data_IF_632977583464
#
_entry.id   IF_632977583464
#
_cell.length_a   1.000
_cell.length_b   1.000
_cell.length_c   1.000
_cell.angle_alpha   90.00
_cell.angle_beta   90.00
_cell.angle_gamma   90.00
#
_symmetry.space_group_name_H-M   'P 1'
#
loop_
_entity.id
_entity.type
_entity.pdbx_description
1 polymer ?
#
# COMPACT_ATOMS: atom_id res chain seq x y z
N UNK A 1 13.02 -14.10 -7.97
CA UNK A 1 11.85 -14.37 -6.43
C UNK A 1 11.28 -12.80 -6.42
N UNK A 2 10.08 -13.53 -6.29
CA UNK A 2 8.72 -11.99 -5.95
C UNK A 2 8.37 -12.79 -4.81
N UNK A 3 8.06 -12.00 -3.67
CA UNK A 3 7.64 -12.09 -2.76
C UNK A 3 6.57 -10.66 -2.56
N UNK A 4 5.21 -11.49 -2.13
CA UNK A 4 4.43 -10.68 -1.82
C UNK A 4 3.07 -11.00 -0.64
N UNK A 5 2.54 -10.07 -0.63
CA UNK A 5 1.28 -9.97 0.40
C UNK A 5 -0.08 -10.44 -0.10
N UNK A 6 -0.71 -11.10 0.67
CA UNK A 6 -2.11 -11.48 0.33
C UNK A 6 -3.70 -10.61 0.93
N UNK A 7 -2.93 -9.82 1.71
CA UNK A 7 -3.57 -8.81 2.48
C UNK A 7 -4.26 -7.40 1.11
N UNK A 8 -5.08 -6.85 1.78
CA UNK A 8 -5.41 -5.61 1.18
C UNK A 8 -6.33 -6.27 0.03
N UNK A 9 -5.75 -6.21 -1.41
CA UNK A 9 -6.66 -6.06 -2.38
C UNK A 9 -6.95 -7.82 -2.74
N UNK A 10 -6.06 -8.47 -1.96
CA UNK A 10 -6.62 -9.89 -2.39
C UNK A 10 -7.69 -10.47 -0.76
N UNK A 11 -7.82 -9.63 -0.23
CA UNK A 11 -9.03 -9.84 0.70
C UNK A 11 -8.49 -11.19 2.02
N UNK A 12 -7.53 -11.32 1.41
CA UNK A 12 -6.98 -12.74 2.80
C UNK A 12 -5.89 -12.48 3.71
N UNK A 13 -5.08 -13.40 4.28
CA UNK A 13 -3.86 -12.62 5.38
C UNK A 13 -2.72 -13.57 4.48
N UNK A 14 -1.77 -13.68 5.48
CA UNK A 14 -0.40 -14.04 5.04
C UNK A 14 0.03 -13.80 3.68
N UNK A 15 1.36 -14.25 3.30
CA UNK A 15 1.89 -14.07 2.13
C UNK A 15 2.55 -15.12 1.34
N UNK A 16 2.96 -14.76 -0.11
CA UNK A 16 3.40 -15.43 -0.61
C UNK A 16 5.00 -15.41 -1.51
N UNK A 17 5.32 -16.13 -1.73
CA UNK A 17 7.00 -16.77 -2.13
C UNK A 17 7.11 -17.31 -3.51
N UNK A 18 7.48 -16.81 -5.00
CA UNK A 18 7.63 -17.31 -6.35
C UNK A 18 8.90 -17.24 -6.75
N UNK A 19 9.49 -18.45 -7.24
CA UNK A 19 11.04 -18.09 -7.90
C UNK A 19 11.14 -19.68 -8.44
N UNK A 20 12.54 -19.37 -8.64
CA UNK A 20 13.00 -20.98 -9.11
C UNK A 20 12.82 -21.55 -7.89
N UNK A 21 12.87 -23.29 -8.33
CA UNK A 21 12.46 -24.30 -7.55
C UNK A 21 13.53 -24.67 -6.95
N UNK A 22 14.52 -24.42 -6.36
CA UNK A 22 15.74 -24.25 -5.75
C UNK A 22 15.78 -23.73 -4.71
N UNK A 23 15.39 -21.76 -4.74
CA UNK A 23 15.15 -21.44 -3.46
C UNK A 23 14.15 -21.55 -3.22
N UNK A 24 12.54 -21.71 -3.79
CA UNK A 24 12.01 -21.98 -3.03
C UNK A 24 12.24 -22.95 -1.90
N UNK A 25 12.16 -24.21 -2.52
CA UNK A 25 12.62 -25.62 -1.47
C UNK A 25 13.66 -25.06 -0.67
N UNK A 26 14.84 -24.11 -0.84
CA UNK A 26 15.78 -23.61 0.22
C UNK A 26 15.26 -22.67 1.01
N UNK A 27 14.32 -22.20 0.61
CA UNK A 27 13.35 -21.07 2.01
C UNK A 27 12.33 -22.13 2.74
N UNK A 28 11.83 -23.16 2.37
CA UNK A 28 11.35 -24.01 2.96
C UNK A 28 11.75 -24.80 3.90
N UNK A 29 13.38 -24.90 3.94
CA UNK A 29 14.05 -25.62 4.31
C UNK A 29 14.88 -25.18 5.45
N UNK A 30 15.16 -23.72 5.49
CA UNK A 30 16.00 -23.18 6.13
C UNK A 30 15.63 -21.86 6.29
N UNK A 31 14.11 -20.99 6.23
CA UNK A 31 13.60 -20.08 7.02
C UNK A 31 12.81 -20.49 7.96
N UNK A 32 13.06 -19.40 9.13
CA UNK A 32 13.06 -19.40 10.12
C UNK A 32 11.15 -18.86 10.10
N UNK A 33 10.61 -18.49 9.34
CA UNK A 33 9.07 -18.61 8.69
C UNK A 33 8.11 -19.75 8.41
N UNK A 34 8.85 -20.44 7.92
CA UNK A 34 8.66 -21.64 7.62
C UNK A 34 8.44 -22.85 8.56
N UNK A 35 10.03 -22.46 9.34
CA UNK A 35 9.92 -23.70 10.17
C UNK A 35 8.99 -23.06 11.77
N UNK A 36 9.06 -22.13 12.08
CA UNK A 36 8.60 -21.92 12.96
C UNK A 36 7.39 -20.83 13.16
N UNK A 37 6.38 -21.23 12.27
CA UNK A 37 5.43 -20.25 11.70
C UNK A 37 4.10 -21.62 11.21
N UNK A 38 2.60 -21.40 11.64
CA UNK A 38 1.78 -22.00 10.80
C UNK A 38 1.62 -21.85 9.40
N UNK A 39 0.86 -22.93 8.89
CA UNK A 39 1.17 -22.91 7.88
C UNK A 39 -0.30 -21.95 6.70
N UNK A 40 -0.41 -21.28 6.45
CA UNK A 40 -1.96 -20.62 5.77
C UNK A 40 -3.21 -21.17 6.05
N UNK A 41 -3.81 -20.86 6.56
CA UNK A 41 -5.38 -21.69 6.27
C UNK A 41 -6.06 -21.64 4.87
N UNK A 42 -6.39 -22.78 4.80
CA UNK A 42 -6.91 -23.26 3.47
C UNK A 42 -8.11 -22.04 2.78
N UNK A 43 -8.85 -21.52 3.93
CA UNK A 43 -10.06 -20.82 3.61
C UNK A 43 -9.27 -19.42 3.31
N UNK A 44 -7.80 -18.75 3.55
CA UNK A 44 -7.49 -17.68 2.87
C UNK A 44 -6.97 -17.88 1.91
N UNK A 45 -5.93 -18.98 1.44
CA UNK A 45 -5.64 -19.23 0.52
C UNK A 45 -6.80 -19.36 -0.37
N UNK A 46 -7.72 -19.59 -0.79
CA UNK A 46 -9.00 -19.76 -1.50
C UNK A 46 -9.41 -18.71 -1.62
N UNK A 47 -10.00 -17.50 -0.97
CA UNK A 47 -10.05 -16.37 -0.88
C UNK A 47 -9.26 -15.47 -1.64
N UNK A 48 -7.68 -16.28 -1.64
CA UNK A 48 -6.98 -15.13 -2.34
C UNK A 48 -7.21 -15.77 -3.98
N UNK A 49 -7.33 -16.85 -4.22
CA UNK A 49 -7.73 -18.00 -5.79
C UNK A 49 -8.69 -17.23 -6.30
N UNK A 50 -9.82 -17.22 -5.82
CA UNK A 50 -11.28 -16.54 -5.98
C UNK A 50 -11.18 -15.22 -6.17
N UNK A 51 -10.42 -14.14 -5.21
CA UNK A 51 -10.68 -12.74 -5.66
C UNK A 51 -9.56 -12.36 -7.09
N UNK A 52 -8.20 -13.60 -7.34
CA UNK A 52 -7.61 -13.23 -8.33
C UNK A 52 -8.48 -13.67 -9.80
N UNK A 53 -9.65 -14.49 -9.61
CA UNK A 53 -10.20 -14.95 -10.54
C UNK A 53 -11.36 -13.99 -10.42
N UNK A 54 -11.59 -13.14 -10.03
CA UNK A 54 -12.74 -12.40 -10.27
C UNK A 54 -12.29 -11.14 -10.68
N UNK A 55 -10.74 -10.90 -10.47
CA UNK A 55 -10.11 -9.56 -11.19
C UNK A 55 -10.12 -10.04 -12.37
N UNK A 56 -9.51 -10.88 -12.64
CA UNK A 56 -9.26 -11.67 -14.27
C UNK A 56 -10.74 -11.44 -15.13
N UNK A 57 -11.89 -11.86 -14.54
CA UNK A 57 -13.28 -11.97 -14.96
C UNK A 57 -13.96 -10.65 -14.98
N UNK A 58 -13.62 -9.92 -14.16
CA UNK A 58 -14.32 -8.41 -14.21
C UNK A 58 -12.85 -7.14 -14.03
N UNK A 59 -12.35 -6.82 -14.92
CA UNK A 59 -11.46 -5.93 -15.20
C UNK A 59 -12.06 -4.39 -14.89
N UNK A 60 -13.35 -4.27 -14.77
CA UNK A 60 -13.74 -2.90 -14.51
C UNK A 60 -13.59 -2.28 -13.60
N UNK A 61 -13.11 -3.44 -12.36
CA UNK A 61 -13.10 -3.22 -11.18
C UNK A 61 -11.61 -2.09 -10.84
N UNK A 62 -10.48 -2.99 -11.58
CA UNK A 62 -9.45 -1.88 -12.06
C UNK A 62 -9.62 -0.54 -12.21
N UNK A 63 -10.65 -0.64 -13.31
CA UNK A 63 -10.57 0.64 -14.28
C UNK A 63 -11.09 1.87 -12.80
N UNK A 64 -12.39 1.40 -12.33
CA UNK A 64 -12.99 1.62 -11.47
C UNK A 64 -11.95 2.50 -10.37
N UNK A 65 -10.75 1.88 -9.98
CA UNK A 65 -10.36 1.93 -8.89
C UNK A 65 -9.18 3.01 -9.52
N UNK A 66 -8.70 3.03 -10.93
CA UNK A 66 -7.92 3.76 -11.46
C UNK A 66 -8.30 5.48 -11.19
N UNK A 67 -9.48 5.09 -11.68
CA UNK A 67 -10.62 6.71 -11.54
C UNK A 67 -10.88 7.36 -10.47
N UNK A 68 -10.98 6.76 -9.65
CA UNK A 68 -11.33 6.67 -8.02
C UNK A 68 -9.41 7.70 -7.97
N UNK A 69 -8.72 6.92 -7.95
CA UNK A 69 -7.40 7.76 -7.96
C UNK A 69 -7.09 9.16 -8.38
N UNK A 70 -7.37 8.79 -9.80
CA UNK A 70 -7.25 10.24 -10.71
C UNK A 70 -8.14 11.43 -10.04
N UNK A 71 -9.56 10.86 -9.46
CA UNK A 71 -9.98 11.98 -9.09
C UNK A 71 -9.67 12.76 -7.87
N UNK A 72 -9.38 11.93 -7.28
CA UNK A 72 -8.54 12.04 -5.38
C UNK A 72 -7.15 12.97 -6.10
N UNK A 73 -6.40 12.68 -6.57
CA UNK A 73 -5.40 13.39 -6.56
C UNK A 73 -5.50 14.56 -7.35
N UNK A 74 -6.37 14.56 -8.44
CA UNK A 74 -7.03 16.12 -8.80
C UNK A 74 -7.61 16.98 -8.10
N UNK A 75 -8.00 16.65 -6.97
CA UNK A 75 -8.30 17.18 -6.42
C UNK A 75 -7.51 17.83 -5.20
N UNK A 76 -6.22 16.91 -4.87
CA UNK A 76 -5.16 17.27 -4.15
C UNK A 76 -3.78 18.05 -4.27
N UNK A 77 -3.36 16.99 -5.97
CA UNK A 77 -2.39 17.91 -6.26
C UNK A 77 -2.89 19.69 -6.22
N UNK A 78 -3.29 19.70 -7.48
CA UNK A 78 -3.62 21.46 -7.20
C UNK A 78 -3.89 22.06 -6.40
N UNK A 79 -4.66 21.89 -5.01
CA UNK A 79 -5.41 22.65 -4.26
C UNK A 79 -4.16 22.70 -2.81
N UNK A 80 -3.50 21.77 -3.14
CA UNK A 80 -2.38 21.88 -1.93
C UNK A 80 -1.06 22.96 -2.05
N UNK A 81 -0.91 23.49 -1.42
CA UNK A 81 0.70 24.61 -1.37
C UNK A 81 1.68 24.15 -0.48
N UNK A 82 1.17 23.15 0.20
CA UNK A 82 2.30 22.49 0.80
C UNK A 82 2.80 21.02 0.83
N UNK A 83 1.64 20.09 0.35
CA UNK A 83 1.95 19.02 0.20
C UNK A 83 1.87 18.21 -1.26
N UNK A 84 2.60 17.32 -1.58
CA UNK A 84 2.60 16.53 -2.94
C UNK A 84 2.36 15.36 -2.53
N UNK A 85 1.62 14.62 -3.54
CA UNK A 85 1.55 12.98 -3.75
C UNK A 85 2.72 12.42 -4.57
N UNK A 86 3.72 11.09 -3.25
CA UNK A 86 5.06 11.05 -3.90
C UNK A 86 4.71 9.69 -4.60
N UNK A 87 3.62 8.97 -4.23
CA UNK A 87 3.25 7.70 -4.99
C UNK A 87 3.03 7.57 -6.55
N UNK A 88 3.31 6.75 -7.27
CA UNK A 88 3.33 6.55 -8.73
C UNK A 88 1.57 6.71 -8.55
N UNK A 89 1.28 7.12 -10.24
CA UNK A 89 -0.16 7.74 -10.39
C UNK A 89 -1.12 6.93 -10.25
N UNK A 90 -0.90 5.99 -10.62
CA UNK A 90 -1.71 4.52 -10.24
C UNK A 90 -1.77 3.59 -8.99
N UNK A 91 -1.28 4.22 -7.95
CA UNK A 91 -1.31 3.37 -6.64
C UNK A 91 -2.64 4.22 -5.58
N UNK A 92 -2.90 3.11 -5.44
CA UNK A 92 -4.35 3.75 -4.78
C UNK A 92 -3.86 4.01 -3.59
N UNK A 93 -2.47 3.78 -2.54
CA UNK A 93 -2.46 4.45 -1.62
C UNK A 93 -1.34 5.32 -1.86
N UNK A 94 -1.53 6.59 -1.54
CA UNK A 94 -1.53 8.40 -1.53
C UNK A 94 -0.69 8.36 -0.81
N UNK A 95 0.63 8.33 -0.56
CA UNK A 95 2.10 8.84 0.34
C UNK A 95 1.91 10.68 -0.19
N UNK A 96 1.68 11.30 0.88
CA UNK A 96 1.88 12.74 1.18
C UNK A 96 3.08 13.15 1.87
N UNK A 97 4.30 14.13 0.83
CA UNK A 97 5.01 14.04 1.82
C UNK A 97 4.96 15.72 1.08
N UNK A 98 5.68 16.80 2.36
CA UNK A 98 5.96 18.32 1.73
C UNK A 98 6.95 18.62 0.55
N UNK A 99 6.11 19.70 0.07
CA UNK A 99 6.78 20.16 -1.10
C UNK A 99 8.62 20.74 -0.81
N UNK A 100 9.23 20.27 -1.79
CA UNK A 100 10.55 20.72 -1.65
C UNK A 100 11.08 22.00 -1.22
N UNK A 101 10.36 23.13 -2.31
CA UNK A 101 10.44 24.51 -2.19
C UNK A 101 9.57 24.56 -0.63
N UNK A 102 8.52 23.77 -0.18
CA UNK A 102 8.09 24.83 1.57
C UNK A 102 9.57 24.09 2.24
N UNK A 103 9.91 23.14 2.31
CA UNK A 103 11.16 22.80 3.52
C UNK A 103 12.15 23.73 3.11
N UNK A 104 12.39 24.07 2.15
CA UNK A 104 13.65 24.89 1.83
C UNK A 104 13.38 25.92 2.61
N UNK A 105 12.25 27.35 1.69
CA UNK A 105 11.83 28.56 2.20
C UNK A 105 11.70 28.67 3.95
N UNK A 106 10.92 27.71 4.33
CA UNK A 106 10.38 27.35 5.95
C UNK A 106 11.73 26.79 6.91
N UNK A 107 13.13 26.50 6.30
CA UNK A 107 14.08 25.85 7.16
C UNK A 107 13.65 24.24 7.68
N UNK A 108 12.55 23.46 7.30
CA UNK A 108 12.06 22.83 8.08
C UNK A 108 12.75 21.46 8.37
N UNK A 109 13.04 21.31 9.81
CA UNK A 109 13.98 19.80 10.13
C UNK A 109 13.07 18.41 9.68
N UNK A 110 13.23 17.62 10.07
CA UNK A 110 12.62 16.27 9.90
C UNK A 110 11.49 16.40 11.20
N UNK A 111 11.67 16.78 12.12
CA UNK A 111 10.78 16.35 13.36
C UNK A 111 9.77 17.58 12.90
N UNK A 112 10.17 19.09 12.45
CA UNK A 112 9.26 19.44 12.39
C UNK A 112 8.05 19.53 11.45
N UNK A 113 8.69 18.77 10.06
CA UNK A 113 7.87 17.92 8.98
C UNK A 113 7.03 16.87 9.46
N UNK A 114 7.81 16.01 11.07
CA UNK A 114 6.75 15.35 11.38
C UNK A 114 5.54 15.36 12.15
N UNK A 115 5.93 17.00 13.07
CA UNK A 115 5.21 17.08 13.28
C UNK A 115 3.87 18.24 13.02
N UNK A 116 4.26 18.50 11.48
CA UNK A 116 3.17 18.98 11.07
C UNK A 116 1.97 17.65 10.31
N UNK A 117 2.56 16.86 10.17
CA UNK A 117 1.82 15.94 9.70
C UNK A 117 1.05 14.89 11.08
N UNK A 118 1.40 15.29 11.69
CA UNK A 118 0.88 14.16 13.32
C UNK A 118 -0.33 15.95 13.40
N UNK A 119 0.06 16.91 13.23
CA UNK A 119 -1.29 18.38 13.58
C UNK A 119 -2.28 17.93 12.69
N UNK A 120 -2.04 17.64 11.56
CA UNK A 120 -2.88 17.22 10.12
C UNK A 120 -4.04 16.19 10.34
N UNK A 121 -3.36 14.75 10.71
CA UNK A 121 -3.89 13.61 11.11
C UNK A 121 -4.90 13.73 12.43
N UNK A 122 -4.18 14.66 13.63
CA UNK A 122 -5.34 15.01 15.14
C UNK A 122 -6.45 15.79 14.66
N UNK A 123 -6.22 16.65 13.31
CA UNK A 123 -7.31 17.45 12.97
C UNK A 123 -7.89 16.72 12.45
N UNK A 124 -8.21 15.98 11.25
CA UNK A 124 -8.79 15.02 10.12
C UNK A 124 -9.63 13.80 11.13
N UNK A 125 -8.81 13.32 12.11
CA UNK A 125 -9.31 12.23 13.26
C UNK A 125 -10.61 12.93 14.28
N UNK A 126 -10.33 14.25 14.57
CA UNK A 126 -11.32 15.10 15.32
C UNK A 126 -12.45 15.45 15.19
N UNK A 127 -12.30 15.32 13.64
CA UNK A 127 -13.31 16.14 12.38
C UNK A 127 -14.14 14.30 12.45
N UNK A 128 -13.55 13.54 12.31
CA UNK A 128 -14.24 12.02 11.50
C UNK A 128 -15.45 11.67 12.78
N UNK A 129 -15.08 11.97 13.82
CA UNK A 129 -15.96 11.82 15.38
C UNK A 129 -17.14 12.68 15.55
#
# INVERSE_FOLDING_TARGET
MIIGSLSGPLCAAGGFCAGNEEVVEHQRISSASYTYSAALPALLSTTASETIGMLQQQPDILAGLRDNVKAMRGQLDPRSDWVKCSSSGDNPIMLLVLKDEVIENKKLSIDDQNQIFREVVDEVCSQSL
#
